data_IF_048593657460
#
_entry.id   IF_048593657460
#
_cell.length_a   1.000
_cell.length_b   1.000
_cell.length_c   1.000
_cell.angle_alpha   90.00
_cell.angle_beta   90.00
_cell.angle_gamma   90.00
#
_symmetry.space_group_name_H-M   'P 1'
#
loop_
_entity.id
_entity.type
_entity.pdbx_description
1 polymer ?
#
# COMPACT_ATOMS: atom_id res chain seq x y z
N UNK A 1 -19.94 -8.56 -28.50
CA UNK A 1 -19.68 -9.48 -26.94
C UNK A 1 -20.51 -9.07 -26.11
N UNK A 2 -21.46 -9.93 -25.55
CA UNK A 2 -22.90 -9.41 -24.92
C UNK A 2 -22.38 -8.27 -23.37
N UNK A 3 -23.42 -7.82 -23.49
CA UNK A 3 -22.92 -6.54 -22.19
C UNK A 3 -22.71 -6.92 -21.12
N UNK A 4 -22.01 -6.58 -20.34
CA UNK A 4 -21.30 -6.92 -18.48
C UNK A 4 -22.97 -7.14 -18.06
N UNK A 5 -22.69 -7.75 -17.19
CA UNK A 5 -24.18 -7.80 -16.29
C UNK A 5 -24.01 -6.88 -15.16
N UNK A 6 -24.68 -6.78 -14.01
CA UNK A 6 -24.38 -6.00 -12.99
C UNK A 6 -23.97 -6.80 -11.74
N UNK A 7 -23.58 -8.15 -11.76
CA UNK A 7 -23.04 -9.13 -11.13
C UNK A 7 -21.89 -9.30 -11.58
N UNK A 8 -21.49 -8.89 -12.22
CA UNK A 8 -19.93 -8.95 -12.87
C UNK A 8 -19.30 -7.71 -12.61
N UNK A 9 -20.08 -6.39 -12.62
CA UNK A 9 -19.27 -5.04 -12.44
C UNK A 9 -19.02 -5.25 -10.60
N UNK A 10 -20.45 -5.42 -10.50
CA UNK A 10 -20.29 -6.10 -8.31
C UNK A 10 -19.03 -6.57 -8.67
N UNK A 11 -18.39 -7.79 -8.83
CA UNK A 11 -17.24 -8.60 -8.16
C UNK A 11 -15.94 -7.57 -8.78
N UNK A 12 -16.23 -7.19 -10.24
CA UNK A 12 -15.18 -6.40 -10.14
C UNK A 12 -14.82 -4.86 -9.21
N UNK A 13 -15.74 -4.10 -9.17
CA UNK A 13 -15.80 -2.98 -7.77
C UNK A 13 -15.30 -3.72 -6.64
N UNK A 14 -16.15 -4.77 -6.09
CA UNK A 14 -15.59 -5.32 -4.83
C UNK A 14 -13.88 -5.66 -4.71
N UNK A 15 -13.39 -6.58 -6.04
CA UNK A 15 -12.33 -6.94 -6.32
C UNK A 15 -11.23 -5.45 -6.01
N UNK A 16 -11.85 -4.59 -6.10
CA UNK A 16 -11.12 -3.11 -6.61
C UNK A 16 -11.64 -2.05 -5.69
N UNK A 17 -12.30 -2.80 -4.27
CA UNK A 17 -13.07 -1.83 -3.99
C UNK A 17 -12.22 -0.41 -3.21
N UNK A 18 -11.34 -0.71 -2.36
CA UNK A 18 -10.37 0.25 -2.18
C UNK A 18 -9.46 1.09 -3.09
N UNK A 19 -9.52 1.19 -4.53
CA UNK A 19 -9.76 2.33 -5.93
C UNK A 19 -10.69 2.61 -5.74
N UNK A 20 -12.30 2.36 -5.49
CA UNK A 20 -13.68 2.70 -5.41
C UNK A 20 -13.72 3.90 -4.21
N UNK A 21 -13.47 3.37 -3.24
CA UNK A 21 -13.99 4.33 -2.03
C UNK A 21 -12.56 5.16 -1.15
N UNK A 22 -11.64 4.62 -1.42
CA UNK A 22 -10.32 5.75 -0.66
C UNK A 22 -10.24 7.14 -1.08
N UNK A 23 -11.17 7.11 -2.29
CA UNK A 23 -10.98 8.80 -2.71
C UNK A 23 -11.76 9.50 -1.93
N UNK A 24 -13.26 9.04 -1.86
CA UNK A 24 -14.40 9.37 -1.01
C UNK A 24 -14.27 9.54 0.70
N UNK A 25 -13.57 8.21 1.40
CA UNK A 25 -12.95 8.10 2.76
C UNK A 25 -11.60 8.71 2.66
N UNK A 26 -10.77 9.15 2.18
CA UNK A 26 -9.66 9.42 2.43
C UNK A 26 -8.68 10.14 1.03
N UNK A 27 -9.34 11.25 1.14
CA UNK A 27 -8.78 11.58 -0.37
C UNK A 27 -7.15 12.06 -0.18
N UNK A 28 -6.94 12.58 0.81
CA UNK A 28 -5.06 12.71 1.39
C UNK A 28 -4.73 11.92 0.74
N UNK A 29 -4.96 10.30 1.41
CA UNK A 29 -4.40 9.03 1.21
C UNK A 29 -4.20 8.60 -0.26
N UNK A 30 -5.67 8.88 -0.76
CA UNK A 30 -5.60 8.53 -2.81
C UNK A 30 -4.51 9.59 -2.83
N UNK A 31 -4.62 10.51 -2.98
CA UNK A 31 -3.93 11.96 -3.76
C UNK A 31 -1.74 11.15 -3.30
N UNK A 32 -1.84 10.97 -1.86
CA UNK A 32 -0.26 11.03 -1.58
C UNK A 32 0.07 9.82 -2.49
N UNK A 33 -0.78 8.19 -2.48
CA UNK A 33 -0.17 7.64 -3.30
C UNK A 33 -0.10 7.46 -5.15
N UNK A 34 -0.86 8.33 -5.23
CA UNK A 34 -0.57 8.72 -6.55
C UNK A 34 0.00 9.79 -7.12
N UNK A 35 0.59 10.75 -6.49
CA UNK A 35 1.81 11.25 -6.48
C UNK A 35 2.87 10.93 -6.40
N UNK A 36 3.28 9.79 -5.41
CA UNK A 36 4.69 8.56 -5.05
C UNK A 36 4.81 8.17 -6.66
N UNK A 37 3.61 7.35 -7.33
CA UNK A 37 3.75 6.24 -8.06
C UNK A 37 4.01 7.15 -9.81
N UNK A 38 4.02 8.54 -9.10
CA UNK A 38 3.49 9.56 -10.77
C UNK A 38 2.94 8.94 -11.63
N UNK A 39 1.48 8.51 -10.83
CA UNK A 39 -0.01 8.29 -11.70
C UNK A 39 -0.91 9.55 -11.72
N UNK A 40 -0.75 10.51 -11.49
CA UNK A 40 -1.61 11.53 -11.15
C UNK A 40 -2.50 11.89 -12.60
N UNK A 41 -1.74 11.49 -13.74
CA UNK A 41 -2.38 11.80 -15.00
C UNK A 41 -3.13 10.58 -15.43
N UNK A 42 -2.79 9.87 -15.23
CA UNK A 42 -3.62 8.19 -15.52
C UNK A 42 -5.29 8.46 -14.27
N UNK A 43 -5.00 8.60 -13.32
CA UNK A 43 -5.98 8.86 -12.36
C UNK A 43 -6.72 10.05 -12.82
N UNK A 44 -6.59 11.09 -13.82
CA UNK A 44 -7.60 12.06 -13.77
C UNK A 44 -7.76 12.26 -15.23
N UNK A 45 -7.19 11.42 -16.28
CA UNK A 45 -7.89 11.02 -17.20
C UNK A 45 -9.09 9.64 -16.93
N UNK A 46 -8.86 8.71 -15.95
CA UNK A 46 -10.04 7.90 -15.51
C UNK A 46 -11.25 8.79 -14.84
N UNK A 47 -10.91 9.60 -13.89
CA UNK A 47 -11.98 10.28 -13.25
C UNK A 47 -12.80 10.94 -14.08
N UNK A 48 -12.10 11.81 -15.02
CA UNK A 48 -12.81 12.75 -15.97
C UNK A 48 -13.68 12.04 -16.47
N UNK A 49 -13.00 11.06 -17.74
CA UNK A 49 -14.09 10.07 -18.37
C UNK A 49 -15.12 9.27 -17.38
N UNK A 50 -14.83 8.91 -16.71
CA UNK A 50 -16.38 8.22 -15.24
C UNK A 50 -17.31 9.38 -15.27
N UNK A 51 -16.58 10.34 -14.77
CA UNK A 51 -17.59 11.37 -14.34
C UNK A 51 -18.56 12.06 -15.96
N UNK A 52 -17.62 12.45 -16.77
CA UNK A 52 -18.77 12.54 -17.54
C UNK A 52 -19.67 11.62 -18.26
N UNK A 53 -19.43 10.31 -17.95
CA UNK A 53 -19.97 9.23 -17.97
C UNK A 53 -21.51 9.47 -17.02
N UNK A 54 -21.26 9.45 -15.98
CA UNK A 54 -22.09 9.60 -14.93
C UNK A 54 -22.91 10.65 -14.91
N UNK A 55 -22.31 11.93 -15.29
CA UNK A 55 -23.34 12.91 -15.61
C UNK A 55 -24.41 12.68 -16.86
N UNK A 56 -24.04 12.16 -17.75
CA UNK A 56 -24.94 11.40 -19.00
C UNK A 56 -25.84 10.34 -18.71
N UNK A 57 -25.72 10.05 -17.49
CA UNK A 57 -26.64 9.36 -17.02
C UNK A 57 -27.64 10.15 -15.76
N UNK A 58 -27.37 11.46 -15.79
CA UNK A 58 -28.62 11.86 -14.79
C UNK A 58 -29.54 12.22 -15.81
N UNK A 59 -30.05 12.07 -17.00
CA UNK A 59 -31.41 12.16 -17.79
C UNK A 59 -32.29 11.56 -17.88
N UNK A 60 -32.11 10.41 -17.14
CA UNK A 60 -33.21 9.60 -17.77
C UNK A 60 -33.23 7.87 -16.55
N UNK A 61 -34.11 8.16 -15.33
CA UNK A 61 -34.02 6.72 -14.29
C UNK A 61 -35.87 7.29 -13.64
N UNK A 62 -36.52 7.89 -13.75
CA UNK A 62 -37.78 7.51 -13.14
C UNK A 62 -38.29 8.73 -12.42
N UNK A 63 -39.68 8.93 -12.49
CA UNK A 63 -40.19 9.74 -11.25
C UNK A 63 -40.17 10.20 -9.82
N UNK A 64 -39.66 9.30 -9.29
CA UNK A 64 -40.09 9.14 -7.98
C UNK A 64 -38.80 9.18 -7.38
N UNK A 65 -37.74 9.78 -7.15
CA UNK A 65 -36.15 9.34 -6.97
C UNK A 65 -35.37 9.95 -7.25
N UNK A 66 -35.03 11.36 -7.63
CA UNK A 66 -34.04 12.03 -8.62
C UNK A 66 -33.19 12.35 -7.31
N UNK A 67 -32.09 11.05 -7.45
CA UNK A 67 -30.79 11.74 -6.92
C UNK A 67 -30.15 11.87 -7.93
N UNK A 68 -29.22 12.52 -8.90
CA UNK A 68 -28.38 12.07 -9.75
C UNK A 68 -27.50 11.27 -9.46
N UNK A 69 -27.38 9.82 -10.63
CA UNK A 69 -26.56 9.20 -10.46
C UNK A 69 -24.72 9.70 -10.14
N UNK A 70 -24.26 10.74 -10.43
CA UNK A 70 -23.32 11.16 -10.07
C UNK A 70 -23.14 11.32 -8.61
N UNK A 71 -24.14 11.94 -7.73
CA UNK A 71 -23.96 12.09 -6.36
C UNK A 71 -23.68 10.52 -5.79
N UNK A 72 -24.88 9.74 -5.93
CA UNK A 72 -24.93 8.40 -5.50
C UNK A 72 -23.45 8.10 -5.40
N UNK A 73 -22.79 7.68 -6.60
CA UNK A 73 -21.59 7.33 -6.70
C UNK A 73 -20.80 8.06 -5.87
N UNK A 74 -20.82 9.67 -5.92
CA UNK A 74 -20.01 10.11 -4.65
C UNK A 74 -19.84 10.41 -3.38
N UNK A 75 -21.17 9.30 -3.09
CA UNK A 75 -21.65 8.93 -1.25
C UNK A 75 -21.41 7.30 -1.74
N UNK A 76 -20.70 6.61 -2.58
CA UNK A 76 -20.51 5.33 -2.52
C UNK A 76 -21.15 4.56 -2.85
N UNK A 77 -22.38 5.05 -3.52
CA UNK A 77 -23.27 4.08 -3.59
C UNK A 77 -23.55 4.09 -5.37
N UNK A 78 -22.72 2.80 -5.94
CA UNK A 78 -22.69 2.43 -6.65
C UNK A 78 -23.88 2.10 -7.96
N UNK A 79 -25.01 0.98 -7.12
CA UNK A 79 -25.78 0.48 -7.54
C UNK A 79 -26.62 1.41 -8.86
N UNK A 80 -27.02 2.78 -8.49
CA UNK A 80 -27.70 3.72 -9.58
C UNK A 80 -26.98 3.99 -10.88
N UNK A 81 -25.44 3.50 -10.56
CA UNK A 81 -24.96 3.82 -12.03
C UNK A 81 -25.01 2.08 -12.87
N UNK A 82 -24.85 1.40 -12.41
CA UNK A 82 -25.16 0.31 -12.49
C UNK A 82 -26.09 -0.22 -13.44
N UNK A 83 -26.84 0.83 -12.73
CA UNK A 83 -28.27 0.49 -13.97
C UNK A 83 -28.21 0.92 -15.60
N UNK A 84 -26.83 1.50 -15.91
CA UNK A 84 -26.47 2.17 -17.34
C UNK A 84 -25.54 1.08 -17.35
N UNK A 85 -25.76 0.27 -19.04
CA UNK A 85 -24.91 -0.26 -19.21
C UNK A 85 -23.98 0.20 -20.16
N UNK A 86 -23.68 1.68 -20.20
CA UNK A 86 -22.57 2.62 -20.92
C UNK A 86 -21.59 2.44 -19.56
N UNK A 87 -22.44 2.78 -18.26
CA UNK A 87 -21.35 2.63 -17.13
C UNK A 87 -20.76 1.40 -17.14
N UNK A 88 -21.28 0.20 -16.86
CA UNK A 88 -20.88 -1.52 -16.88
C UNK A 88 -19.87 -1.56 -17.91
N UNK A 89 -20.22 -1.13 -18.90
CA UNK A 89 -18.78 -1.13 -20.26
C UNK A 89 -17.82 -0.58 -19.98
N UNK A 90 -17.77 0.61 -19.68
CA UNK A 90 -16.36 1.61 -19.53
C UNK A 90 -15.99 0.71 -18.13
N UNK A 91 -16.82 0.80 -16.79
CA UNK A 91 -15.96 -0.28 -15.96
C UNK A 91 -15.12 -2.07 -16.47
N UNK A 92 -15.48 -2.74 -17.19
CA UNK A 92 -15.13 -3.69 -17.77
C UNK A 92 -14.13 -3.26 -18.91
N UNK A 93 -14.03 -2.54 -19.62
CA UNK A 93 -13.55 -2.04 -20.93
C UNK A 93 -12.06 -1.48 -20.03
N UNK A 94 -12.20 -0.57 -19.07
CA UNK A 94 -11.14 -0.10 -18.33
C UNK A 94 -10.78 -0.98 -16.96
N UNK A 95 -11.11 -1.89 -16.78
CA UNK A 95 -10.31 -2.93 -15.59
C UNK A 95 -8.70 -3.02 -15.99
N UNK A 96 -8.19 -2.94 -16.75
CA UNK A 96 -6.83 -3.05 -17.02
C UNK A 96 -6.11 -1.52 -16.74
N UNK A 97 -6.94 -0.47 -16.38
CA UNK A 97 -6.65 0.88 -16.89
C UNK A 97 -5.26 1.34 -15.57
N UNK A 98 -4.47 1.66 -16.50
CA UNK A 98 -3.23 2.17 -15.55
C UNK A 98 -3.49 2.93 -14.11
N UNK A 99 -4.49 3.87 -14.36
CA UNK A 99 -4.74 4.08 -12.76
C UNK A 99 -5.11 3.02 -11.81
N UNK A 100 -6.21 2.11 -11.64
CA UNK A 100 -6.82 0.78 -11.33
C UNK A 100 -5.43 -0.28 -10.85
N UNK A 101 -4.72 -0.40 -12.23
CA UNK A 101 -2.98 -1.33 -11.97
C UNK A 101 -1.87 -0.35 -11.17
N UNK A 102 -1.80 0.37 -11.45
CA UNK A 102 -0.82 1.27 -10.19
C UNK A 102 -1.33 1.79 -9.03
N UNK A 103 -2.78 1.70 -8.93
CA UNK A 103 -2.99 2.03 -7.04
C UNK A 103 -2.98 0.53 -6.45
N UNK A 104 -2.85 -0.46 -6.70
CA UNK A 104 -3.07 -1.87 -6.16
C UNK A 104 -1.69 -1.83 -6.08
N UNK A 105 -0.46 -1.47 -6.55
CA UNK A 105 0.32 -1.64 -6.28
C UNK A 105 1.34 -0.41 -5.57
N UNK A 106 0.92 1.05 -5.69
CA UNK A 106 1.02 1.72 -5.11
C UNK A 106 0.43 1.55 -3.27
N UNK A 107 -1.06 1.25 -3.06
CA UNK A 107 -1.19 -0.07 -1.97
C UNK A 107 -0.09 -0.60 -1.53
N UNK A 108 0.41 -2.11 -2.24
CA UNK A 108 1.00 -2.57 -2.09
C UNK A 108 2.47 -2.57 -1.03
N UNK A 109 3.32 -1.34 -2.03
CA UNK A 109 4.11 -0.60 -1.16
C UNK A 109 4.00 0.41 -0.36
N UNK A 110 2.23 0.70 0.06
CA UNK A 110 2.58 1.18 0.97
C UNK A 110 2.41 0.56 2.57
N UNK A 111 1.10 -0.93 2.23
CA UNK A 111 0.87 -1.50 3.17
C UNK A 111 1.93 -2.43 4.06
N UNK A 112 3.04 -2.81 2.62
CA UNK A 112 4.39 -3.44 3.32
C UNK A 112 5.34 -2.50 4.20
N UNK A 113 5.21 -1.39 4.24
CA UNK A 113 6.20 -0.35 4.98
C UNK A 113 7.18 -0.23 3.98
N UNK A 114 7.18 -0.96 2.51
CA UNK A 114 8.73 -0.63 2.16
C UNK A 114 9.10 0.89 1.72
N UNK A 115 8.31 1.81 1.37
CA UNK A 115 8.51 3.06 1.03
C UNK A 115 8.92 3.87 2.61
N UNK A 116 8.54 3.45 4.21
CA UNK A 116 9.20 4.02 5.16
C UNK A 116 10.63 3.48 5.18
N UNK A 117 10.88 2.27 4.81
CA UNK A 117 11.63 1.44 5.20
C UNK A 117 13.16 2.13 3.97
N UNK A 118 12.64 2.20 2.85
CA UNK A 118 13.48 3.31 1.23
C UNK A 118 14.15 4.54 2.25
N UNK A 119 12.88 5.45 2.66
CA UNK A 119 13.17 6.79 3.05
C UNK A 119 14.45 6.74 4.85
N UNK A 120 13.70 5.66 5.61
CA UNK A 120 15.02 5.20 6.95
C UNK A 120 16.63 5.05 6.11
N UNK A 121 16.48 4.24 5.08
CA UNK A 121 17.49 3.90 4.15
C UNK A 121 18.41 5.52 3.74
N UNK A 122 17.98 6.26 3.24
CA UNK A 122 18.02 7.22 3.06
C UNK A 122 18.05 8.57 4.09
N UNK A 123 17.92 8.71 5.04
CA UNK A 123 18.53 8.74 6.28
C UNK A 123 19.77 8.60 6.72
N UNK A 124 19.86 7.14 6.73
CA UNK A 124 21.29 6.52 7.23
C UNK A 124 22.50 6.52 6.57
N UNK A 125 22.11 7.09 5.18
CA UNK A 125 22.98 7.13 4.44
C UNK A 125 23.39 8.43 4.30
N UNK A 126 22.54 9.52 4.58
CA UNK A 126 23.02 10.57 4.98
C UNK A 126 23.46 10.84 6.19
N UNK A 127 23.30 10.05 7.27
CA UNK A 127 23.86 9.85 8.67
C UNK A 127 25.23 9.70 8.91
N UNK A 128 25.30 8.39 7.66
CA UNK A 128 26.46 8.00 7.95
C UNK A 128 27.69 9.01 7.28
N UNK A 129 27.38 9.85 6.21
CA UNK A 129 28.27 10.68 5.53
C UNK A 129 28.67 12.03 6.67
N UNK A 130 27.69 12.54 7.07
CA UNK A 130 27.89 13.51 8.52
C UNK A 130 28.37 12.72 9.74
N UNK A 131 29.03 11.52 9.81
CA UNK A 131 29.83 10.79 10.88
C UNK A 131 31.18 10.24 9.88
N UNK A 132 31.40 10.91 9.12
CA UNK A 132 32.51 10.69 8.01
C UNK A 132 32.77 9.37 8.22
N UNK A 133 31.92 8.65 7.53
CA UNK A 133 32.14 7.19 7.06
C UNK A 133 31.58 7.13 5.41
N UNK A 134 32.35 7.26 4.65
CA UNK A 134 32.35 8.27 3.44
C UNK A 134 32.16 6.67 2.69
N UNK A 135 33.04 5.64 2.52
CA UNK A 135 32.57 4.32 2.11
C UNK A 135 31.37 3.54 1.93
N UNK A 136 30.87 3.84 3.44
CA UNK A 136 29.36 3.51 4.04
C UNK A 136 28.14 4.38 3.65
N UNK A 137 28.21 5.51 3.34
CA UNK A 137 27.28 6.39 2.93
C UNK A 137 27.09 5.92 1.45
N UNK A 138 28.60 5.79 1.41
CA UNK A 138 27.99 5.91 -0.54
C UNK A 138 27.36 4.08 -0.86
N UNK A 139 27.44 3.08 -0.30
CA UNK A 139 27.07 1.93 -0.44
C UNK A 139 26.11 2.23 0.01
N UNK A 140 25.06 2.46 1.13
CA UNK A 140 23.67 3.13 1.45
C UNK A 140 23.39 3.47 0.12
N UNK A 141 23.95 4.70 0.04
CA UNK A 141 23.29 5.67 -1.60
C UNK A 141 22.61 4.76 -2.68
N UNK A 142 24.01 3.97 -2.84
CA UNK A 142 23.66 3.08 -3.69
C UNK A 142 22.59 1.80 -3.78
N UNK A 143 22.62 1.78 -2.49
CA UNK A 143 21.51 0.44 -2.48
C UNK A 143 19.86 1.55 -2.64
N UNK A 144 19.92 2.50 -1.78
CA UNK A 144 18.80 3.13 -1.72
C UNK A 144 18.12 3.23 -3.37
N UNK A 145 18.95 3.83 -4.68
CA UNK A 145 19.10 4.30 -5.78
C UNK A 145 18.70 3.75 -6.27
N UNK A 146 19.69 2.32 -5.71
CA UNK A 146 18.92 0.81 -6.87
C UNK A 146 17.50 0.72 -6.64
N UNK A 147 16.62 0.56 -5.40
CA UNK A 147 15.64 -0.11 -5.04
C UNK A 147 14.47 1.21 -5.04
N UNK A 148 14.93 2.40 -4.95
CA UNK A 148 14.24 3.61 -5.88
C UNK A 148 14.11 3.53 -7.14
N UNK A 149 14.68 2.91 -7.97
CA UNK A 149 14.80 2.50 -9.79
C UNK A 149 13.84 1.45 -9.55
N UNK A 150 14.18 0.70 -9.01
CA UNK A 150 13.65 -0.74 -9.01
C UNK A 150 12.18 -0.57 -8.56
N UNK A 151 11.56 0.36 -7.57
CA UNK A 151 10.38 0.58 -7.14
C UNK A 151 9.59 1.23 -8.67
N UNK A 152 10.25 2.78 -8.76
CA UNK A 152 9.92 3.16 -10.13
C UNK A 152 9.32 2.27 -11.58
N UNK A 153 10.74 1.14 -11.80
CA UNK A 153 10.00 0.14 -12.45
C UNK A 153 8.95 -0.45 -12.16
N UNK A 154 8.95 -1.01 -11.27
CA UNK A 154 7.44 -1.57 -10.66
C UNK A 154 6.04 -0.88 -10.80
N UNK A 155 6.67 0.31 -10.59
CA UNK A 155 4.94 0.72 -10.47
C UNK A 155 4.82 1.14 -12.17
N UNK A 156 5.82 1.93 -13.17
CA UNK A 156 6.10 1.59 -14.56
C UNK A 156 5.31 0.47 -15.46
N UNK A 157 5.06 -0.38 -14.32
CA UNK A 157 5.12 -1.86 -15.07
C UNK A 157 5.82 -2.02 -16.14
N UNK A 158 7.59 -1.88 -16.21
CA UNK A 158 8.34 -2.22 -16.97
C UNK A 158 8.86 -3.68 -16.27
N UNK A 159 8.93 -3.90 -14.68
CA UNK A 159 9.02 -5.29 -14.52
C UNK A 159 7.70 -5.64 -13.85
N UNK A 160 7.60 -7.04 -13.28
CA UNK A 160 6.34 -7.92 -12.75
C UNK A 160 6.81 -7.92 -11.01
N UNK A 161 6.42 -8.24 -10.28
CA UNK A 161 6.12 -8.44 -9.16
C UNK A 161 7.29 -9.41 -8.70
N UNK A 162 7.34 -10.63 -9.02
CA UNK A 162 8.50 -11.34 -9.06
C UNK A 162 9.96 -11.20 -9.44
N UNK A 163 10.07 -10.16 -10.52
CA UNK A 163 11.48 -9.52 -10.66
C UNK A 163 11.53 -8.65 -9.88
N UNK A 164 10.89 -7.69 -9.57
CA UNK A 164 10.87 -6.54 -8.50
C UNK A 164 11.32 -7.00 -6.93
N UNK A 165 11.41 -8.12 -6.46
CA UNK A 165 10.89 -8.58 -5.48
C UNK A 165 12.96 -9.34 -5.53
N UNK A 166 12.94 -10.01 -6.69
CA UNK A 166 14.46 -10.37 -6.56
C UNK A 166 15.29 -9.81 -6.74
N UNK A 167 15.18 -8.68 -7.74
CA UNK A 167 16.17 -7.59 -8.00
C UNK A 167 16.44 -6.96 -6.41
N UNK A 168 15.36 -7.02 -5.63
CA UNK A 168 15.42 -5.86 -4.35
C UNK A 168 16.29 -6.81 -3.61
N UNK A 169 15.96 -7.91 -3.62
CA UNK A 169 16.86 -8.81 -2.58
C UNK A 169 18.00 -9.32 -2.82
N UNK A 170 18.50 -9.38 -4.08
CA UNK A 170 19.93 -9.52 -4.84
C UNK A 170 20.72 -8.32 -4.38
N UNK A 171 19.95 -7.19 -4.40
CA UNK A 171 20.64 -5.19 -4.11
C UNK A 171 20.87 -5.84 -2.26
N UNK A 172 20.03 -5.93 -1.67
CA UNK A 172 20.26 -6.18 -0.49
C UNK A 172 21.59 -6.86 -0.02
N UNK A 173 21.44 -8.04 -0.52
CA UNK A 173 22.67 -9.18 -0.21
C UNK A 173 23.97 -8.41 -0.92
N UNK A 174 24.01 -7.71 -2.22
CA UNK A 174 25.19 -7.32 -2.28
C UNK A 174 25.41 -5.88 -1.18
N UNK A 175 24.68 -5.39 -0.22
CA UNK A 175 25.07 -4.25 0.04
C UNK A 175 25.01 -5.20 1.47
N UNK A 176 25.23 -6.26 1.46
CA UNK A 176 25.15 -7.01 2.91
C UNK A 176 26.66 -7.30 3.49
N UNK A 177 27.56 -7.67 1.86
CA UNK A 177 28.72 -7.73 2.10
C UNK A 177 29.80 -6.77 1.64
N UNK A 178 29.25 -5.41 1.66
CA UNK A 178 29.76 -4.37 1.65
C UNK A 178 30.69 -4.25 2.42
N UNK A 179 30.78 -2.39 2.77
CA UNK A 179 31.54 -1.86 3.52
C UNK A 179 30.46 -2.16 5.06
N UNK A 180 29.36 -1.76 4.20
CA UNK A 180 27.97 -1.82 5.42
C UNK A 180 27.90 -2.95 6.56
N UNK A 181 28.88 -4.05 5.83
CA UNK A 181 28.26 -5.44 6.99
C UNK A 181 29.16 -4.90 8.34
N UNK A 182 29.91 -3.94 8.52
CA UNK A 182 30.71 -3.14 9.40
C UNK A 182 29.78 -2.64 10.86
N UNK A 183 28.75 -2.44 9.92
CA UNK A 183 27.68 -1.73 10.39
C UNK A 183 26.22 -1.71 10.72
N UNK A 184 25.76 -3.35 10.76
CA UNK A 184 25.03 -4.79 10.82
C UNK A 184 23.81 -3.95 11.92
N UNK A 185 24.43 -3.29 13.07
CA UNK A 185 23.68 -3.08 14.16
C UNK A 185 22.52 -1.98 13.63
N UNK A 186 23.47 -0.59 12.97
CA UNK A 186 22.85 0.10 12.79
C UNK A 186 21.91 0.33 11.77
N UNK A 187 22.01 -1.21 10.93
CA UNK A 187 20.93 -1.01 9.78
C UNK A 187 20.16 -2.16 9.52
N UNK A 188 20.01 -3.00 10.94
CA UNK A 188 19.69 -4.16 11.43
C UNK A 188 17.87 -3.94 11.05
N UNK A 189 17.42 -3.26 11.60
CA UNK A 189 16.42 -3.00 11.74
C UNK A 189 15.61 -2.66 9.88
N UNK A 190 16.62 -1.59 9.30
CA UNK A 190 15.73 -1.55 7.49
C UNK A 190 16.09 -2.59 7.09
N UNK A 191 17.52 -3.46 7.27
CA UNK A 191 17.27 -5.02 6.52
C UNK A 191 16.45 -6.05 6.98
N UNK A 192 15.83 -6.25 8.42
CA UNK A 192 14.49 -6.35 8.61
C UNK A 192 13.13 -6.00 8.14
N UNK A 193 13.69 -4.77 8.26
CA UNK A 193 12.04 -4.27 7.52
C UNK A 193 11.74 -4.48 5.81
N UNK A 194 12.65 -4.34 5.12
CA UNK A 194 12.94 -4.43 3.56
C UNK A 194 12.46 -6.20 3.66
N UNK A 195 13.48 -6.55 4.06
CA UNK A 195 12.82 -8.24 3.70
C UNK A 195 11.28 -8.68 4.47
N UNK A 196 10.71 -7.87 4.91
CA UNK A 196 9.59 -8.07 5.84
C UNK A 196 8.50 -7.73 4.46
N UNK A 197 9.13 -6.35 4.41
CA UNK A 197 8.43 -5.77 3.14
C UNK A 197 7.97 -6.70 1.83
N UNK A 198 9.12 -7.37 1.23
CA UNK A 198 9.39 -7.85 0.18
C UNK A 198 8.66 -9.30 0.32
N UNK A 199 8.91 -9.52 1.85
CA UNK A 199 7.70 -11.21 1.84
C UNK A 199 6.22 -10.76 2.04
N UNK A 200 5.67 -9.71 2.17
CA UNK A 200 4.56 -9.29 2.44
C UNK A 200 3.93 -8.55 0.89
N UNK A 201 4.87 -8.01 0.18
CA UNK A 201 4.93 -8.37 -1.42
C UNK A 201 5.12 -9.74 -2.13
N UNK A 202 5.68 -10.67 -2.31
CA UNK A 202 6.09 -11.76 -2.24
C UNK A 202 4.43 -12.76 -1.81
N UNK A 203 4.09 -12.71 -1.16
CA UNK A 203 3.07 -13.55 -0.62
C UNK A 203 1.26 -13.32 -0.62
N UNK A 204 1.63 -12.24 -0.61
CA UNK A 204 0.22 -11.09 -0.58
C UNK A 204 0.17 -11.39 1.22
N UNK A 205 -1.47 -10.59 1.44
CA UNK A 205 -1.47 -10.87 2.67
C UNK A 205 -2.02 -12.29 2.86
N UNK A 206 -0.50 -12.95 3.52
CA UNK A 206 -0.62 -13.85 4.39
C UNK A 206 -0.76 -13.58 5.55
N UNK A 207 -1.31 -13.72 6.72
CA UNK A 207 -1.57 -13.76 8.52
C UNK A 207 -0.22 -14.07 8.44
N UNK A 208 0.42 -13.07 8.73
CA UNK A 208 2.28 -13.15 9.26
C UNK A 208 1.35 -14.92 10.74
N UNK A 209 1.91 -16.20 10.08
CA UNK A 209 2.57 -16.89 11.09
C UNK A 209 3.57 -16.06 11.81
N UNK A 210 3.45 -15.73 13.55
CA UNK A 210 4.65 -14.79 14.24
C UNK A 210 5.46 -15.92 14.09
N UNK A 211 6.65 -15.51 13.56
CA UNK A 211 7.88 -16.18 13.76
C UNK A 211 8.38 -16.49 15.27
N UNK A 212 9.23 -17.37 15.71
CA UNK A 212 8.97 -17.90 17.25
C UNK A 212 9.66 -16.49 18.21
N UNK A 213 10.30 -15.78 17.41
CA UNK A 213 11.07 -13.99 17.72
C UNK A 213 9.78 -13.42 18.15
N UNK A 214 8.67 -13.30 17.27
CA UNK A 214 7.69 -12.51 17.16
C UNK A 214 6.47 -12.93 18.48
N UNK A 215 6.37 -14.39 18.34
CA UNK A 215 5.72 -15.22 19.62
C UNK A 215 6.31 -14.91 20.74
N UNK A 216 7.36 -14.96 21.14
CA UNK A 216 8.16 -14.37 22.32
C UNK A 216 8.38 -13.45 22.82
N UNK A 217 8.75 -11.95 21.93
CA UNK A 217 8.42 -10.76 22.07
C UNK A 217 6.84 -10.97 23.01
N UNK A 218 5.77 -11.48 21.96
CA UNK A 218 4.62 -10.96 22.44
C UNK A 218 4.52 -11.69 24.29
N UNK A 219 4.71 -13.05 24.08
CA UNK A 219 5.48 -13.74 25.18
C UNK A 219 5.17 -13.10 26.85
N UNK A 220 6.32 -12.31 26.34
CA UNK A 220 7.67 -11.58 27.05
C UNK A 220 6.48 -10.61 27.53
N UNK A 221 5.77 -9.74 26.56
CA UNK A 221 4.73 -8.63 27.27
C UNK A 221 3.68 -8.91 27.98
N UNK A 222 3.08 -9.91 27.48
CA UNK A 222 2.12 -10.67 28.35
C UNK A 222 2.20 -10.74 29.48
N UNK A 223 3.70 -11.60 29.63
CA UNK A 223 4.05 -12.08 30.56
C UNK A 223 4.46 -10.53 31.86
N UNK A 224 4.94 -9.80 30.70
CA UNK A 224 5.42 -8.54 31.47
C UNK A 224 3.84 -7.43 31.89
N UNK A 225 2.48 -7.68 31.66
CA UNK A 225 1.29 -7.12 31.61
C UNK A 225 0.71 -7.68 32.72
N UNK A 226 0.86 -9.23 32.88
CA UNK A 226 0.43 -9.92 33.98
C UNK A 226 0.93 -9.85 35.41
N UNK A 227 2.25 -9.56 34.92
CA UNK A 227 2.99 -9.02 36.25
C UNK A 227 2.71 -7.86 37.15
N UNK A 228 2.36 -6.64 35.98
CA UNK A 228 2.06 -5.58 36.36
C UNK A 228 0.94 -5.42 36.72
N UNK A 229 -0.28 -6.01 36.00
CA UNK A 229 -1.77 -6.75 36.92
C UNK A 229 -1.64 -6.64 38.21
N UNK A 230 -1.10 -8.14 38.21
CA UNK A 230 -0.86 -8.76 39.74
C UNK A 230 -0.26 -7.74 40.67
N UNK A 231 0.63 -6.64 40.91
CA UNK A 231 1.00 -5.89 41.27
C UNK A 231 0.05 -4.80 41.88
N UNK A 232 -0.86 -4.51 40.35
CA UNK A 232 -1.95 -3.45 41.05
C UNK A 232 -3.02 -3.92 42.29
N UNK A 233 -3.10 -4.96 41.82
CA UNK A 233 -4.27 -5.86 42.78
C UNK A 233 -3.71 -6.02 44.35
N UNK A 234 -2.54 -6.17 43.98
CA UNK A 234 -1.81 -6.42 45.41
C UNK A 234 -1.91 -5.04 46.32
N UNK A 235 -1.73 -3.58 45.55
CA UNK A 235 -2.02 -2.69 46.00
C UNK A 235 -3.12 -1.95 46.34
N UNK A 236 -3.86 -2.37 45.74
CA UNK A 236 -5.49 -2.07 46.27
C UNK A 236 -5.97 -2.99 46.67
N UNK A 237 -5.70 -4.35 47.46
CA UNK A 237 -6.22 -5.06 48.28
C UNK A 237 -5.60 -4.58 49.88
N UNK A 238 -4.77 -3.88 50.06
CA UNK A 238 -3.97 -3.83 51.40
C UNK A 238 -4.79 -2.38 51.95
N UNK A 239 -5.09 -1.62 50.92
CA UNK A 239 -5.61 -0.65 51.34
C UNK A 239 -7.26 -0.24 52.00
N UNK A 240 -7.47 -1.87 51.81
CA UNK A 240 -9.29 -2.26 52.98
C UNK A 240 -9.04 -2.84 54.10
N UNK A 241 -8.11 -2.49 55.09
CA UNK A 241 -8.69 -2.52 56.60
C UNK A 241 -8.59 -1.42 57.14
#
# INVERSE_FOLDING_TARGET
MPAPTKEEVREFIRVNESFFTTPIKDQKKFQRVYNEIGATEDIRQYSQELTSLLYRCTQRLNKESVTPVVYAWRKGNFEPALEHEAVRQFLIDKKDHPAITKWKKGLLLEESEFNKNLQRLQEKATGLQSRKYPNEAKDAQDLYDTLATQKKRFYSGEIKKDVFVRNCNDAIEIAQKSTLKNHRGFLGNIWHGLKVALNFITRGYVEVTPTDSIKKTQELKDSLKSITEAGQDNINGTLKL
#
